data_IF_846410855027
#
_entry.id   IF_846410855027
#
_cell.length_a   1.000
_cell.length_b   1.000
_cell.length_c   1.000
_cell.angle_alpha   90.00
_cell.angle_beta   90.00
_cell.angle_gamma   90.00
#
_symmetry.space_group_name_H-M   'P 1'
#
loop_
_entity.id
_entity.type
_entity.pdbx_description
1 polymer ?
#
# COMPACT_ATOMS: atom_id res chain seq x y z
N UNK A 1 5.36 7.88 -44.73
CA UNK A 1 4.20 8.36 -44.30
C UNK A 1 4.68 9.28 -42.58
N UNK A 2 4.08 10.32 -42.58
CA UNK A 2 4.79 10.99 -41.47
C UNK A 2 4.35 10.36 -40.38
N UNK A 3 4.60 10.13 -39.09
CA UNK A 3 4.54 9.49 -37.83
C UNK A 3 3.75 10.23 -37.02
N UNK A 4 2.04 10.21 -37.62
CA UNK A 4 1.37 11.09 -36.10
C UNK A 4 1.13 10.85 -35.02
N UNK A 5 1.78 11.78 -34.17
CA UNK A 5 1.83 11.60 -32.77
C UNK A 5 0.25 11.59 -32.48
N UNK A 6 0.58 11.34 -30.86
CA UNK A 6 -0.99 11.51 -29.96
C UNK A 6 -1.86 12.23 -30.12
N UNK A 7 -2.91 13.05 -30.25
CA UNK A 7 -3.44 13.96 -30.30
C UNK A 7 -4.33 14.09 -29.25
N UNK A 8 -4.10 15.15 -28.61
CA UNK A 8 -4.50 15.66 -26.88
C UNK A 8 -5.57 16.93 -27.22
N UNK A 9 -6.46 16.51 -26.82
CA UNK A 9 -7.59 17.71 -26.40
C UNK A 9 -7.60 18.52 -25.15
N UNK A 10 -7.46 19.93 -24.85
CA UNK A 10 -7.68 20.34 -23.12
C UNK A 10 -6.18 20.41 -22.81
N UNK A 11 -6.31 21.13 -21.20
CA UNK A 11 -5.52 21.26 -20.72
C UNK A 11 -5.83 20.36 -19.02
N UNK A 12 -4.86 19.92 -18.40
CA UNK A 12 -4.62 19.54 -17.40
C UNK A 12 -4.85 20.66 -16.22
N UNK A 13 -6.14 20.10 -15.24
CA UNK A 13 -6.22 21.33 -14.46
C UNK A 13 -6.80 20.65 -13.19
N UNK A 14 -6.50 21.47 -11.74
CA UNK A 14 -6.39 20.70 -10.55
C UNK A 14 -7.11 22.11 -9.90
N UNK A 15 -8.63 21.62 -9.13
CA UNK A 15 -9.15 22.71 -8.74
C UNK A 15 -8.74 22.97 -7.08
N UNK A 16 -8.82 24.22 -7.08
CA UNK A 16 -7.71 24.57 -5.52
C UNK A 16 -7.66 26.47 -5.51
N UNK A 17 -7.71 27.01 -4.72
CA UNK A 17 -7.11 28.62 -4.67
C UNK A 17 -5.57 28.55 -4.76
N UNK A 18 -5.20 27.84 -3.63
CA UNK A 18 -3.75 27.83 -3.03
C UNK A 18 -2.98 26.48 -3.85
N UNK A 19 -1.77 26.07 -3.83
CA UNK A 19 -0.79 25.25 -4.96
C UNK A 19 -1.03 23.82 -3.10
N UNK A 20 -0.98 24.67 -1.95
CA UNK A 20 -1.31 23.12 -1.51
C UNK A 20 -2.26 22.39 -1.14
N UNK A 21 -3.80 23.19 -1.57
CA UNK A 21 -4.93 23.09 -1.96
C UNK A 21 -5.36 21.77 -3.33
N UNK A 22 -4.25 22.36 -4.33
CA UNK A 22 -4.15 21.63 -5.45
C UNK A 22 -3.58 20.59 -5.16
N UNK A 23 -2.42 20.42 -4.37
CA UNK A 23 -1.73 18.76 -3.92
C UNK A 23 -3.01 18.10 -3.19
N UNK A 24 -3.34 18.62 -1.91
CA UNK A 24 -4.13 17.70 -1.62
C UNK A 24 -5.20 17.36 -1.89
N UNK A 25 -5.77 18.40 -2.69
CA UNK A 25 -7.07 17.45 -3.53
C UNK A 25 -6.51 16.81 -4.72
N UNK A 26 -5.78 16.63 -5.37
CA UNK A 26 -4.86 15.42 -6.46
C UNK A 26 -4.68 14.39 -5.59
N UNK A 27 -3.78 14.45 -4.65
CA UNK A 27 -3.49 13.22 -3.98
C UNK A 27 -4.51 12.72 -2.66
N UNK A 28 -5.71 13.17 -2.60
CA UNK A 28 -6.82 13.17 -1.34
C UNK A 28 -7.06 11.78 -1.88
N UNK A 29 -7.29 10.92 -3.19
CA UNK A 29 -7.23 9.58 -3.53
C UNK A 29 -6.19 8.34 -2.60
N UNK A 30 -4.77 9.20 -2.04
CA UNK A 30 -4.00 8.28 -1.31
C UNK A 30 -4.38 7.77 -0.13
N UNK A 31 -5.33 8.79 0.64
CA UNK A 31 -6.03 8.50 2.01
C UNK A 31 -7.12 7.18 1.75
N UNK A 32 -7.58 7.29 0.99
CA UNK A 32 -9.12 5.98 0.71
C UNK A 32 -8.11 4.99 0.28
N UNK A 33 -7.20 5.04 -0.36
CA UNK A 33 -5.89 3.78 -0.24
C UNK A 33 -5.57 2.73 0.89
N UNK A 34 -5.61 4.05 2.12
CA UNK A 34 -5.11 3.33 3.22
C UNK A 34 -6.33 3.08 4.28
N UNK A 35 -7.32 3.49 3.92
CA UNK A 35 -8.16 2.74 4.37
C UNK A 35 -8.70 1.62 4.49
N UNK A 36 -8.53 0.62 3.02
CA UNK A 36 -8.62 -0.53 2.60
C UNK A 36 -7.44 -1.17 3.14
N UNK A 37 -5.91 -0.62 2.64
CA UNK A 37 -4.73 -1.15 3.58
C UNK A 37 -5.11 -1.81 5.18
N UNK A 38 -5.27 -0.27 4.95
CA UNK A 38 -5.41 -0.45 6.74
C UNK A 38 -6.65 -1.10 7.53
N UNK A 39 -7.58 -1.84 6.67
CA UNK A 39 -8.46 -2.57 7.54
C UNK A 39 -7.84 -4.10 7.13
N UNK A 40 -7.36 -4.44 5.84
CA UNK A 40 -7.15 -5.86 5.51
C UNK A 40 -5.99 -6.10 6.43
N UNK A 41 -4.83 -5.32 6.49
CA UNK A 41 -3.29 -5.63 7.79
C UNK A 41 -3.81 -5.40 8.96
N UNK A 42 -5.03 -5.16 9.38
CA UNK A 42 -5.53 -5.28 11.08
C UNK A 42 -6.31 -6.29 11.03
N UNK A 43 -7.58 -5.94 10.54
CA UNK A 43 -8.56 -7.45 10.13
C UNK A 43 -8.48 -8.57 9.56
N UNK A 44 -7.88 -8.30 8.37
CA UNK A 44 -7.81 -9.47 7.57
C UNK A 44 -7.36 -10.92 7.72
N UNK A 45 -6.38 -11.19 8.88
CA UNK A 45 -5.35 -12.14 9.31
C UNK A 45 -6.56 -12.95 10.48
N UNK A 46 -6.86 -11.73 11.23
CA UNK A 46 -7.87 -12.13 12.67
C UNK A 46 -9.20 -12.76 12.31
N UNK A 47 -9.87 -12.07 10.93
CA UNK A 47 -10.90 -12.36 10.14
C UNK A 47 -11.03 -13.47 9.72
N UNK A 48 -9.73 -14.30 8.99
CA UNK A 48 -9.68 -15.56 8.49
C UNK A 48 -9.28 -16.32 9.76
N UNK A 49 -8.83 -16.19 10.50
CA UNK A 49 -8.47 -17.13 11.89
C UNK A 49 -9.92 -17.37 12.26
N UNK A 50 -10.42 -16.52 12.33
CA UNK A 50 -12.03 -16.43 13.10
C UNK A 50 -13.36 -17.95 12.13
N UNK A 51 -12.66 -17.93 11.15
CA UNK A 51 -13.49 -18.47 10.03
C UNK A 51 -13.01 -19.73 10.28
N UNK A 52 -11.55 -19.99 10.55
CA UNK A 52 -11.17 -21.53 11.13
C UNK A 52 -9.83 -22.07 10.26
N UNK A 53 -9.12 -21.05 9.40
CA UNK A 53 -8.36 -20.82 8.65
C UNK A 53 -6.75 -20.93 9.36
N UNK A 54 -6.11 -21.89 9.35
CA UNK A 54 -4.75 -22.42 9.53
C UNK A 54 -3.47 -21.01 9.59
N UNK A 55 -2.47 -20.83 10.05
CA UNK A 55 -1.80 -19.87 9.76
C UNK A 55 -0.72 -19.97 8.80
N UNK A 56 -0.57 -21.45 8.47
CA UNK A 56 -0.25 -21.83 7.60
C UNK A 56 -1.15 -21.41 5.69
N UNK A 57 -2.38 -21.99 5.94
CA UNK A 57 -3.24 -21.83 5.00
C UNK A 57 -3.74 -20.03 4.61
N UNK A 58 -2.99 -19.17 6.03
CA UNK A 58 -3.24 -17.52 5.94
C UNK A 58 -1.98 -17.04 4.71
N UNK A 59 -0.92 -17.60 5.19
CA UNK A 59 0.16 -17.34 4.54
C UNK A 59 0.46 -17.44 2.61
N UNK A 60 -0.73 -18.34 2.04
CA UNK A 60 -1.08 -18.27 0.72
C UNK A 60 -2.10 -17.41 0.19
N UNK A 61 -2.72 -17.31 1.10
CA UNK A 61 -3.98 -16.26 1.11
C UNK A 61 -3.03 -15.27 0.34
N UNK A 62 -2.25 -14.90 1.68
CA UNK A 62 -1.57 -12.82 1.75
C UNK A 62 -0.63 -13.02 0.39
N UNK A 63 -0.34 -14.05 -0.55
CA UNK A 63 0.10 -14.13 -2.01
C UNK A 63 -0.78 -13.14 -2.57
N UNK A 64 -2.00 -12.82 -2.99
CA UNK A 64 -2.84 -11.89 -3.57
C UNK A 64 -2.68 -10.89 -3.73
N UNK A 65 -1.35 -10.02 -2.35
CA UNK A 65 -1.77 -8.88 -2.28
C UNK A 65 0.03 -8.36 -3.54
N UNK A 66 1.38 -9.27 -2.98
CA UNK A 66 2.30 -9.03 -3.80
C UNK A 66 2.06 -9.75 -5.64
N UNK A 67 1.37 -10.39 -5.79
CA UNK A 67 0.75 -11.15 -7.47
C UNK A 67 0.07 -9.87 -7.98
N UNK A 68 -0.92 -9.34 -7.32
CA UNK A 68 -2.22 -8.46 -7.55
C UNK A 68 -0.92 -7.26 -7.81
N UNK A 69 -0.16 -6.64 -7.00
CA UNK A 69 0.78 -5.53 -7.19
C UNK A 69 1.83 -5.59 -8.53
N UNK A 70 2.21 -7.11 -8.49
CA UNK A 70 3.05 -7.24 -10.02
C UNK A 70 2.47 -7.08 -11.17
N UNK A 71 0.83 -7.61 -11.29
CA UNK A 71 0.32 -7.85 -12.42
C UNK A 71 -0.40 -6.41 -12.51
N UNK A 72 -1.24 -5.97 -11.88
CA UNK A 72 -2.34 -4.93 -12.28
C UNK A 72 -1.26 -3.61 -12.52
N UNK A 73 -0.14 -3.18 -12.05
CA UNK A 73 0.79 -2.11 -12.39
C UNK A 73 1.06 -2.05 -13.95
N UNK A 74 1.55 -3.02 -14.37
CA UNK A 74 1.68 -3.13 -15.97
C UNK A 74 0.28 -3.18 -16.64
N UNK A 75 -0.34 -3.46 -16.19
CA UNK A 75 -1.85 -3.83 -17.20
C UNK A 75 -2.48 -2.91 -17.07
N UNK A 76 -2.88 -2.17 -15.57
CA UNK A 76 -3.38 -0.63 -16.14
C UNK A 76 -2.54 0.41 -16.41
N UNK A 77 -1.62 0.32 -16.25
CA UNK A 77 -0.73 1.27 -17.11
C UNK A 77 -0.91 1.32 -18.60
N UNK A 78 -0.91 0.19 -19.73
CA UNK A 78 -1.27 -0.25 -21.01
C UNK A 78 -2.75 0.25 -21.06
N UNK A 79 -3.72 0.24 -20.33
CA UNK A 79 -4.94 -0.71 -20.34
C UNK A 79 -5.36 1.22 -20.43
N UNK A 80 -4.82 2.21 -19.59
CA UNK A 80 -5.12 3.46 -19.35
C UNK A 80 -4.54 4.04 -20.47
N UNK A 81 -3.20 4.10 -20.79
CA UNK A 81 -2.27 4.70 -22.03
C UNK A 81 -3.68 5.18 -23.12
N UNK A 82 -3.94 3.91 -23.29
CA UNK A 82 -5.01 3.86 -24.88
C UNK A 82 -6.40 4.31 -24.67
N UNK A 83 -6.78 4.71 -23.35
CA UNK A 83 -7.76 4.94 -22.95
C UNK A 83 -8.36 6.73 -23.82
N UNK A 84 -9.54 6.53 -24.47
CA UNK A 84 -10.12 8.17 -25.39
C UNK A 84 -11.18 8.01 -24.28
N UNK A 85 -11.74 8.00 -22.85
CA UNK A 85 -12.45 8.78 -22.29
C UNK A 85 -12.96 9.88 -22.13
N UNK A 86 -13.58 10.39 -21.93
CA UNK A 86 -14.28 12.27 -22.52
C UNK A 86 -14.13 12.35 -20.45
N UNK A 87 -13.85 11.31 -19.14
CA UNK A 87 -13.70 11.48 -18.12
C UNK A 87 -12.10 11.46 -17.78
N UNK A 88 -11.55 11.53 -19.03
CA UNK A 88 -9.84 11.61 -19.00
C UNK A 88 -9.11 9.70 -19.29
N UNK A 89 -7.94 9.76 -19.02
CA UNK A 89 -7.39 8.12 -19.21
C UNK A 89 -7.08 7.79 -17.91
N UNK A 90 -7.00 8.05 -16.89
CA UNK A 90 -6.88 7.69 -15.64
C UNK A 90 -7.91 7.25 -14.94
N UNK A 91 -8.79 8.56 -14.63
CA UNK A 91 -10.04 8.72 -13.52
C UNK A 91 -10.79 7.15 -14.15
N UNK A 92 -11.23 6.66 -15.14
CA UNK A 92 -12.07 5.79 -15.29
C UNK A 92 -11.66 4.26 -14.95
N UNK A 93 -10.68 3.78 -15.07
CA UNK A 93 -10.22 3.07 -14.43
C UNK A 93 -10.01 3.20 -12.42
N UNK A 94 -9.79 4.32 -12.44
CA UNK A 94 -9.65 4.25 -10.99
C UNK A 94 -11.01 4.49 -10.19
N UNK A 95 -11.93 5.10 -10.55
CA UNK A 95 -13.53 4.98 -10.12
C UNK A 95 -13.84 3.55 -10.56
N UNK A 96 -13.85 2.76 -11.21
CA UNK A 96 -13.87 1.09 -11.93
C UNK A 96 -13.55 0.60 -10.33
N UNK A 97 -12.01 0.38 -10.69
CA UNK A 97 -11.26 0.04 -9.44
C UNK A 97 -12.14 -0.03 -8.02
N UNK A 98 -12.24 1.47 -7.74
CA UNK A 98 -13.08 1.77 -6.68
C UNK A 98 -14.25 0.96 -6.43
N UNK A 99 -15.25 1.13 -7.30
CA UNK A 99 -16.66 0.81 -7.42
C UNK A 99 -16.66 -0.80 -7.07
N UNK A 100 -15.77 -1.48 -7.56
CA UNK A 100 -15.04 -2.98 -7.12
C UNK A 100 -14.31 -3.20 -5.69
N UNK A 101 -13.11 -2.45 -5.83
CA UNK A 101 -13.03 -2.54 -3.98
C UNK A 101 -14.23 -2.47 -2.95
N UNK A 102 -14.89 -1.36 -3.17
CA UNK A 102 -16.70 -0.77 -2.10
C UNK A 102 -17.32 -2.44 -2.39
N UNK A 103 -17.38 -3.04 -3.40
CA UNK A 103 -18.43 -4.26 -3.35
C UNK A 103 -17.53 -5.22 -3.05
N UNK A 104 -16.65 -5.83 -2.49
CA UNK A 104 -15.84 -6.58 -1.90
C UNK A 104 -15.61 -6.48 -0.52
N UNK A 105 -15.41 -5.06 -0.27
CA UNK A 105 -15.13 -4.82 1.24
C UNK A 105 -16.91 -5.64 2.03
N UNK A 106 -17.72 -4.89 1.07
CA UNK A 106 -19.16 -5.29 1.54
C UNK A 106 -19.28 -6.64 2.10
N UNK A 107 -19.05 -7.35 0.38
CA UNK A 107 -18.94 -9.24 0.62
C UNK A 107 -18.29 -9.16 2.00
N UNK A 108 -17.11 -8.88 2.05
CA UNK A 108 -16.22 -9.37 3.15
C UNK A 108 -16.67 -9.11 4.49
N UNK A 109 -17.23 -7.89 4.63
CA UNK A 109 -18.17 -7.81 6.02
C UNK A 109 -19.02 -8.89 6.35
N UNK A 110 -19.57 -9.10 5.12
CA UNK A 110 -21.05 -9.65 5.25
C UNK A 110 -21.09 -11.59 4.98
N UNK A 111 -19.88 -11.86 4.88
CA UNK A 111 -19.48 -13.22 3.66
C UNK A 111 -20.52 -14.32 4.34
N UNK A 112 -20.29 -14.28 5.91
CA UNK A 112 -21.28 -15.51 6.39
C UNK A 112 -22.31 -15.74 6.05
N UNK A 113 -23.43 -14.06 6.41
CA UNK A 113 -24.67 -13.68 5.95
C UNK A 113 -24.96 -13.84 4.37
N UNK A 114 -23.91 -13.36 3.50
CA UNK A 114 -24.28 -14.21 2.18
C UNK A 114 -24.72 -15.64 2.19
N UNK A 115 -23.50 -15.91 2.87
CA UNK A 115 -23.56 -17.82 2.58
C UNK A 115 -24.75 -18.36 3.48
N UNK A 116 -25.20 -17.78 4.42
CA UNK A 116 -26.25 -18.21 4.78
C UNK A 116 -27.73 -18.32 4.66
N UNK A 117 -27.50 -16.79 3.45
CA UNK A 117 -29.09 -16.98 2.77
C UNK A 117 -29.23 -18.12 1.33
N UNK A 118 -27.50 -18.56 1.30
CA UNK A 118 -27.89 -19.25 0.07
C UNK A 118 -28.35 -21.26 0.17
N UNK A 119 -27.82 -21.30 1.86
CA UNK A 119 -27.06 -22.88 2.46
C UNK A 119 -27.49 -22.91 3.67
N UNK A 120 -28.60 -23.79 3.94
CA UNK A 120 -28.93 -24.23 5.16
C UNK A 120 -28.42 -24.70 6.02
N UNK A 121 -27.36 -25.63 5.08
CA UNK A 121 -26.68 -26.76 6.22
C UNK A 121 -25.19 -26.25 6.50
N UNK A 122 -25.19 -26.40 8.30
CA UNK A 122 -23.92 -25.61 9.13
C UNK A 122 -22.21 -25.92 8.51
N UNK A 123 -21.90 -27.39 8.43
CA UNK A 123 -20.59 -27.46 7.72
C UNK A 123 -20.36 -26.51 6.38
N UNK A 124 -21.78 -27.14 5.36
CA UNK A 124 -21.60 -25.87 4.53
C UNK A 124 -20.76 -24.42 4.20
N UNK A 125 -21.57 -24.39 5.53
CA UNK A 125 -21.89 -22.45 5.56
C UNK A 125 -20.45 -22.50 6.24
N UNK A 126 -19.88 -22.81 6.81
CA UNK A 126 -18.59 -22.83 7.53
C UNK A 126 -17.46 -23.02 6.14
N UNK A 127 -17.48 -23.93 5.77
CA UNK A 127 -16.76 -23.94 4.31
C UNK A 127 -16.79 -22.94 3.02
N UNK A 128 -18.29 -23.03 2.89
CA UNK A 128 -18.15 -21.69 1.56
C UNK A 128 -17.86 -20.37 2.11
N UNK A 129 -18.48 -20.31 3.53
CA UNK A 129 -17.52 -18.76 4.33
C UNK A 129 -16.40 -18.62 4.18
N UNK A 130 -15.50 -19.50 4.51
CA UNK A 130 -13.53 -19.52 3.86
C UNK A 130 -13.65 -19.50 2.29
N UNK A 131 -14.19 -20.28 1.76
CA UNK A 131 -14.25 -19.82 -0.30
C UNK A 131 -14.41 -18.57 -0.11
N UNK A 132 -15.40 -18.00 -0.34
CA UNK A 132 -15.88 -16.59 -0.06
C UNK A 132 -15.17 -15.64 0.12
N UNK A 133 -14.85 -15.95 1.37
CA UNK A 133 -13.71 -14.98 2.10
C UNK A 133 -12.48 -14.77 1.13
N UNK A 134 -11.65 -15.69 0.61
CA UNK A 134 -10.58 -15.84 -0.09
C UNK A 134 -10.59 -16.00 -1.28
N UNK A 135 -11.73 -15.72 -1.80
CA UNK A 135 -11.51 -15.42 -3.59
C UNK A 135 -11.91 -13.69 -3.33
N UNK A 136 -12.88 -13.76 -2.48
CA UNK A 136 -12.84 -11.52 -2.50
C UNK A 136 -12.03 -10.91 -1.67
N UNK A 137 -10.89 -11.66 -0.67
CA UNK A 137 -9.14 -10.80 -0.59
C UNK A 137 -8.84 -11.18 -1.79
N UNK A 138 -8.83 -12.00 -2.85
CA UNK A 138 -7.85 -11.73 -3.82
C UNK A 138 -8.90 -11.02 -4.72
N UNK A 139 -9.35 -11.19 -5.34
CA UNK A 139 -10.61 -9.93 -6.12
C UNK A 139 -9.89 -8.83 -5.40
N UNK A 140 -10.13 -8.05 -4.13
CA UNK A 140 -10.16 -7.24 -3.31
C UNK A 140 -8.54 -6.56 -3.76
N UNK A 141 -7.61 -7.37 -3.58
CA UNK A 141 -6.48 -6.93 -3.66
C UNK A 141 -5.90 -6.65 -4.59
N UNK A 142 -6.32 -7.17 -6.20
CA UNK A 142 -6.29 -6.91 -7.72
C UNK A 142 -7.61 -5.71 -7.73
N UNK A 143 -8.87 -5.59 -6.92
CA UNK A 143 -9.13 -3.90 -7.28
C UNK A 143 -8.33 -2.60 -6.65
N UNK A 144 -8.30 -3.22 -5.04
CA UNK A 144 -6.96 -2.10 -4.99
C UNK A 144 -5.89 -1.40 -5.69
N UNK A 145 -5.21 -2.49 -6.15
CA UNK A 145 -4.29 -2.22 -6.74
C UNK A 145 -4.27 -1.75 -8.42
N UNK A 146 -5.53 -1.66 -8.98
CA UNK A 146 -6.29 -1.18 -10.40
C UNK A 146 -6.23 0.45 -9.45
N UNK A 147 -6.66 0.51 -8.67
CA UNK A 147 -7.04 2.05 -8.31
C UNK A 147 -5.96 2.63 -7.72
N UNK A 148 -4.76 2.01 -7.40
CA UNK A 148 -3.72 2.42 -6.68
C UNK A 148 -2.42 2.82 -8.09
N UNK A 149 -2.59 1.76 -8.57
CA UNK A 149 -1.86 2.08 -10.05
C UNK A 149 -2.33 3.60 -10.68
N UNK A 150 -3.73 3.64 -11.00
CA UNK A 150 -4.33 4.50 -11.88
C UNK A 150 -4.28 5.84 -10.82
N UNK A 151 -3.98 6.05 -9.49
CA UNK A 151 -4.33 7.39 -8.88
C UNK A 151 -2.57 7.54 -9.12
N UNK A 152 -1.32 6.75 -8.71
CA UNK A 152 -0.14 6.94 -8.72
C UNK A 152 -0.24 7.40 -10.43
N UNK A 153 0.11 7.14 -11.36
CA UNK A 153 -0.32 7.63 -12.74
C UNK A 153 -0.75 9.13 -12.80
N UNK A 154 -1.76 9.33 -12.10
CA UNK A 154 -2.48 10.67 -12.17
C UNK A 154 -2.15 12.05 -11.50
N UNK A 155 -1.52 11.48 -10.93
CA UNK A 155 0.01 12.18 -9.80
C UNK A 155 0.95 13.07 -10.36
N UNK A 156 1.28 11.72 -11.10
CA UNK A 156 2.57 12.30 -12.61
C UNK A 156 2.16 13.11 -13.82
N UNK A 157 0.98 12.43 -14.55
CA UNK A 157 0.12 12.94 -15.65
C UNK A 157 -0.31 14.61 -15.15
N UNK A 158 -0.95 14.84 -14.44
CA UNK A 158 -1.82 15.74 -13.93
C UNK A 158 -0.36 17.20 -13.63
N UNK A 159 0.72 16.89 -13.02
CA UNK A 159 1.74 17.88 -12.69
C UNK A 159 2.86 18.09 -13.63
N UNK A 160 2.98 19.40 -13.76
CA UNK A 160 4.83 19.56 -14.50
C UNK A 160 6.00 18.65 -13.44
N UNK A 161 7.32 18.56 -14.40
CA UNK A 161 8.07 17.71 -13.90
C UNK A 161 8.61 18.66 -12.74
N UNK A 162 9.17 19.51 -12.62
CA UNK A 162 9.22 20.27 -11.56
C UNK A 162 8.41 20.38 -10.26
N UNK A 163 7.28 19.67 -10.58
CA UNK A 163 6.20 19.73 -9.16
C UNK A 163 6.17 18.20 -8.73
N UNK A 164 6.38 17.13 -10.08
CA UNK A 164 6.29 15.79 -9.63
C UNK A 164 6.74 15.04 -7.72
N UNK A 165 8.25 16.01 -7.52
CA UNK A 165 8.65 15.38 -6.44
C UNK A 165 7.90 16.14 -5.33
N UNK A 166 7.25 16.99 -5.05
CA UNK A 166 6.05 17.98 -4.05
C UNK A 166 4.82 16.75 -4.45
N UNK A 167 4.24 16.37 -5.21
CA UNK A 167 3.16 15.66 -5.71
C UNK A 167 3.21 13.96 -5.22
N UNK A 168 4.23 13.96 -4.90
CA UNK A 168 4.67 12.44 -4.44
C UNK A 168 4.94 12.78 -2.70
N UNK A 169 5.49 13.58 -2.66
CA UNK A 169 5.49 13.95 -1.10
C UNK A 169 4.38 14.47 -0.24
N UNK A 170 3.16 14.76 -1.25
CA UNK A 170 1.91 15.30 -0.82
C UNK A 170 0.57 13.90 -0.53
N UNK A 171 1.20 12.80 -1.69
CA UNK A 171 0.92 11.56 -1.94
C UNK A 171 0.91 10.62 -0.17
N UNK A 172 2.45 11.00 0.36
CA UNK A 172 2.57 10.32 1.61
C UNK A 172 2.74 10.78 2.65
N UNK A 173 1.57 12.71 2.87
CA UNK A 173 1.42 12.98 3.83
C UNK A 173 -0.25 12.48 3.65
N UNK A 174 -0.78 12.40 2.60
CA UNK A 174 -2.01 12.39 2.62
C UNK A 174 -2.19 10.51 2.98
N UNK A 175 -1.57 9.54 2.64
CA UNK A 175 -1.66 7.81 3.29
C UNK A 175 -1.52 8.16 3.99
N UNK A 176 -0.50 9.30 4.56
CA UNK A 176 -0.11 8.89 6.60
C UNK A 176 -1.41 9.23 7.30
N UNK A 177 -1.84 10.44 6.81
CA UNK A 177 -2.99 10.68 7.07
C UNK A 177 -4.26 9.85 7.27
N UNK A 178 -4.58 8.97 6.13
CA UNK A 178 -5.38 8.21 6.15
C UNK A 178 -5.16 6.93 6.95
N UNK A 179 -3.73 6.47 6.99
CA UNK A 179 -3.14 5.29 8.24
C UNK A 179 -3.71 5.41 9.18
N UNK A 180 -3.50 7.07 10.01
CA UNK A 180 -3.87 7.55 11.02
C UNK A 180 -5.55 7.57 11.49
N UNK A 181 -6.40 8.00 10.67
CA UNK A 181 -7.40 7.73 10.63
C UNK A 181 -8.14 6.02 10.62
N UNK A 182 -7.80 5.60 9.83
CA UNK A 182 -8.21 3.87 9.74
C UNK A 182 -7.73 3.13 11.01
N UNK A 183 -6.95 3.10 11.30
CA UNK A 183 -6.04 2.72 12.99
C UNK A 183 -6.87 3.37 13.73
N UNK A 184 -7.23 4.62 13.97
CA UNK A 184 -8.10 5.63 14.87
C UNK A 184 -9.67 5.27 14.86
N UNK A 185 -10.06 4.58 13.87
CA UNK A 185 -11.54 4.30 13.89
C UNK A 185 -11.55 2.92 14.14
N UNK A 186 -10.41 1.66 14.10
CA UNK A 186 -10.24 0.47 14.51
C UNK A 186 -10.17 0.38 15.96
N UNK A 187 -9.49 1.30 16.27
CA UNK A 187 -9.46 1.67 17.90
C UNK A 187 -10.41 1.42 19.10
N UNK A 188 -11.40 2.70 18.44
CA UNK A 188 -12.78 3.03 19.43
C UNK A 188 -14.09 1.92 19.22
N UNK A 189 -14.68 1.96 19.55
CA UNK A 189 -15.77 0.81 19.53
C UNK A 189 -16.92 1.30 18.96
N UNK A 190 -16.67 1.31 17.53
CA UNK A 190 -17.42 1.05 16.46
C UNK A 190 -19.05 1.29 16.84
N UNK A 191 -19.54 0.26 17.36
CA UNK A 191 -20.58 -0.39 17.48
C UNK A 191 -21.14 0.63 19.17
N UNK A 192 -20.70 0.92 20.00
CA UNK A 192 -20.76 1.57 20.88
C UNK A 192 -21.32 3.01 20.14
N UNK A 193 -20.50 3.74 19.48
CA UNK A 193 -20.83 4.82 18.56
C UNK A 193 -22.00 5.08 17.81
N UNK A 194 -21.67 4.02 16.82
CA UNK A 194 -23.03 3.80 15.56
C UNK A 194 -24.64 3.27 15.66
N UNK A 195 -24.00 2.28 16.97
CA UNK A 195 -25.09 1.30 17.24
C UNK A 195 -25.24 0.10 15.84
N UNK A 196 -26.14 -0.46 15.59
CA UNK A 196 -25.81 -1.49 14.26
C UNK A 196 -26.34 -0.26 12.90
N UNK A 197 -26.05 1.22 12.78
CA UNK A 197 -25.93 1.44 11.49
C UNK A 197 -25.43 1.11 10.22
N UNK A 198 -24.19 0.72 10.59
CA UNK A 198 -23.31 0.43 9.84
C UNK A 198 -22.75 -1.60 9.46
N UNK A 199 -23.64 -1.87 10.53
CA UNK A 199 -23.35 -3.10 10.65
C UNK A 199 -23.76 -3.42 12.22
N UNK A 200 -24.08 -5.45 12.46
CA UNK A 200 -24.23 -5.67 13.78
C UNK A 200 -23.04 -5.92 14.38
N UNK A 201 -21.57 -6.20 13.64
CA UNK A 201 -20.42 -6.18 14.09
C UNK A 201 -19.21 -5.22 13.91
N UNK A 202 -18.63 -5.28 14.76
CA UNK A 202 -16.84 -3.99 14.46
C UNK A 202 -16.49 -4.07 13.08
N UNK A 203 -16.21 -5.75 13.03
CA UNK A 203 -15.85 -6.07 11.48
C UNK A 203 -16.34 -5.24 10.04
N UNK A 204 -17.90 -5.74 10.32
CA UNK A 204 -18.77 -5.06 9.48
C UNK A 204 -18.86 -3.50 9.27
N UNK A 205 -18.68 -2.81 10.59
CA UNK A 205 -18.80 -1.41 10.57
C UNK A 205 -17.30 -0.66 10.00
N UNK A 206 -16.42 -1.65 10.30
CA UNK A 206 -15.03 -0.83 9.53
C UNK A 206 -14.90 -1.08 7.90
N UNK A 207 -15.37 -2.66 7.61
CA UNK A 207 -15.37 -2.41 6.27
C UNK A 207 -16.51 -1.27 5.54
N UNK A 208 -17.42 -1.31 6.07
CA UNK A 208 -18.59 -0.19 5.76
C UNK A 208 -17.73 1.40 5.71
N UNK A 209 -16.93 1.81 6.28
CA UNK A 209 -16.04 2.79 6.60
C UNK A 209 -15.03 2.98 5.63
N UNK A 210 -14.34 1.43 5.64
CA UNK A 210 -13.45 1.90 4.68
C UNK A 210 -14.11 1.93 3.28
N UNK A 211 -15.28 1.29 2.94
CA UNK A 211 -15.93 1.67 1.43
C UNK A 211 -16.19 2.74 1.55
N UNK A 212 -17.20 3.77 2.14
CA UNK A 212 -17.57 4.99 2.18
C UNK A 212 -16.12 6.10 1.92
N UNK A 213 -15.14 5.65 2.65
CA UNK A 213 -13.83 6.44 2.79
C UNK A 213 -13.52 6.28 1.48
N UNK A 214 -13.31 5.39 0.94
CA UNK A 214 -12.52 4.97 -0.50
C UNK A 214 -13.59 5.58 -0.98
N UNK A 215 -14.97 5.72 -1.35
CA UNK A 215 -16.02 6.10 -2.21
C UNK A 215 -15.50 8.05 -2.08
N UNK A 216 -15.26 8.31 -1.05
CA UNK A 216 -15.07 9.81 -0.91
C UNK A 216 -13.87 10.22 -1.25
N UNK A 217 -12.82 9.66 -1.21
CA UNK A 217 -11.35 10.09 -1.10
C UNK A 217 -11.21 9.86 -2.83
N UNK A 218 -11.42 8.96 -3.49
CA UNK A 218 -11.52 8.54 -5.30
C UNK A 218 -12.23 9.52 -5.69
N UNK A 219 -13.59 9.97 -5.39
CA UNK A 219 -14.42 10.73 -5.68
C UNK A 219 -14.39 11.98 -5.53
N UNK A 220 -13.41 12.76 -4.80
CA UNK A 220 -12.85 13.77 -4.54
C UNK A 220 -12.00 14.12 -5.57
N UNK A 221 -10.88 13.50 -5.52
CA UNK A 221 -9.64 13.56 -6.43
C UNK A 221 -10.39 13.73 -8.08
N UNK A 222 -11.34 12.57 -8.69
CA UNK A 222 -12.29 12.82 -9.65
C UNK A 222 -12.76 14.36 -9.98
N UNK A 223 -13.38 14.41 -9.06
CA UNK A 223 -14.05 15.70 -9.49
C UNK A 223 -13.30 16.92 -8.80
N UNK A 224 -12.09 16.90 -8.29
CA UNK A 224 -11.14 17.79 -8.39
C UNK A 224 -10.10 18.60 -9.75
N UNK A 225 -9.86 17.20 -10.23
CA UNK A 225 -9.01 16.68 -10.99
C UNK A 225 -9.41 16.85 -12.57
N UNK A 226 -8.87 17.63 -13.60
CA UNK A 226 -9.40 17.46 -15.30
C UNK A 226 -7.89 17.03 -15.98
N UNK A 227 -8.15 15.83 -16.58
CA UNK A 227 -7.72 15.48 -17.26
C UNK A 227 -7.54 15.65 -18.55
N UNK A 228 -6.04 15.97 -19.78
CA UNK A 228 -6.34 16.14 -21.09
C UNK A 228 -6.89 14.75 -21.63
N UNK A 229 -7.64 14.67 -22.88
CA UNK A 229 -8.31 13.78 -23.06
C UNK A 229 -7.64 13.10 -24.85
N UNK A 230 -7.39 11.86 -24.85
CA UNK A 230 -6.91 11.14 -25.94
C UNK A 230 -7.69 11.00 -26.83
N UNK A 231 -7.88 11.87 -28.03
CA UNK A 231 -8.80 11.79 -29.46
C UNK A 231 -7.78 11.02 -30.73
N UNK A 232 -7.07 10.80 -30.41
CA UNK A 232 -6.06 9.68 -31.49
C UNK A 232 -4.50 9.19 -30.93
N UNK A 233 -4.86 7.88 -30.49
CA UNK A 233 -3.68 6.87 -30.22
C UNK A 233 -2.77 6.81 -31.58
N UNK A 234 -1.56 6.92 -31.32
CA UNK A 234 -0.74 6.81 -32.22
C UNK A 234 -0.81 5.44 -33.16
N UNK A 235 -0.48 5.99 -34.76
CA UNK A 235 -0.81 5.53 -35.59
C UNK A 235 0.08 4.29 -36.22
N UNK A 236 0.87 3.82 -35.07
CA UNK A 236 1.81 2.35 -35.50
C UNK A 236 1.12 1.41 -34.08
N UNK A 237 -0.09 0.61 -34.64
CA UNK A 237 0.03 -0.28 -33.51
C UNK A 237 0.68 -1.55 -34.14
N UNK A 238 1.57 -2.62 -33.15
CA UNK A 238 1.63 -3.61 -33.22
C UNK A 238 0.65 -4.43 -32.63
N UNK A 239 0.02 -5.36 -33.48
CA UNK A 239 -1.15 -6.07 -32.51
C UNK A 239 -0.73 -6.11 -31.12
N UNK A 240 -2.33 -6.11 -30.64
CA UNK A 240 -2.50 -5.91 -29.30
C UNK A 240 -1.40 -6.98 -28.14
N UNK A 241 -1.44 -8.30 -28.76
CA UNK A 241 -0.37 -9.56 -28.22
C UNK A 241 0.69 -9.36 -28.07
N UNK A 242 1.46 -8.46 -28.89
CA UNK A 242 2.75 -8.22 -29.03
C UNK A 242 3.43 -7.19 -27.76
N UNK A 243 2.38 -6.52 -27.46
CA UNK A 243 2.51 -4.96 -26.36
C UNK A 243 2.44 -5.45 -25.16
N UNK A 244 2.25 -6.68 -24.67
CA UNK A 244 2.44 -6.91 -22.90
C UNK A 244 3.71 -7.53 -23.44
N UNK A 245 3.90 -8.22 -24.16
CA UNK A 245 4.88 -9.44 -24.12
C UNK A 245 6.48 -7.98 -24.57
N UNK A 246 6.20 -7.71 -25.53
CA UNK A 246 7.51 -6.69 -25.45
C UNK A 246 7.54 -5.81 -24.04
N UNK A 247 6.73 -5.19 -23.46
CA UNK A 247 6.73 -4.61 -22.07
C UNK A 247 7.54 -5.37 -21.08
N UNK A 248 7.03 -6.56 -20.99
CA UNK A 248 7.60 -7.84 -20.03
C UNK A 248 9.31 -8.19 -20.78
N UNK A 249 9.39 -8.05 -22.19
CA UNK A 249 10.45 -8.61 -22.36
C UNK A 249 11.62 -6.97 -22.34
N UNK A 250 10.98 -5.84 -22.64
CA UNK A 250 11.65 -4.47 -21.79
C UNK A 250 12.00 -4.41 -20.56
N UNK A 251 11.11 -4.23 -19.77
CA UNK A 251 11.18 -5.20 -17.93
C UNK A 251 12.09 -5.84 -17.69
N UNK A 252 12.24 -7.08 -18.40
CA UNK A 252 13.01 -7.82 -18.39
C UNK A 252 14.60 -7.66 -18.78
N UNK A 253 15.36 -7.32 -19.67
CA UNK A 253 16.00 -6.61 -20.13
C UNK A 253 16.51 -5.57 -19.56
N UNK A 254 15.73 -4.54 -19.42
CA UNK A 254 16.04 -3.53 -17.94
C UNK A 254 16.81 -3.75 -17.16
N UNK A 255 15.76 -4.66 -16.04
CA UNK A 255 16.23 -5.42 -15.21
C UNK A 255 17.67 -6.48 -15.02
N UNK A 256 17.42 -6.80 -16.42
CA UNK A 256 19.44 -7.07 -16.17
C UNK A 256 20.39 -6.28 -16.68
N UNK A 257 19.89 -5.13 -17.08
CA UNK A 257 20.74 -4.07 -17.52
C UNK A 257 20.38 -2.49 -16.88
N UNK A 258 20.19 -2.86 -15.50
CA UNK A 258 20.27 -2.05 -14.35
C UNK A 258 21.51 -0.90 -14.17
N UNK A 259 21.68 0.51 -14.54
CA UNK A 259 23.08 1.05 -14.17
C UNK A 259 22.89 1.08 -12.66
N UNK A 260 24.22 1.22 -11.93
CA UNK A 260 24.63 0.81 -10.89
C UNK A 260 23.79 1.93 -9.61
N UNK A 261 23.72 3.08 -9.90
CA UNK A 261 22.87 3.74 -8.63
C UNK A 261 21.16 2.84 -8.86
N UNK A 262 20.61 2.96 -9.93
CA UNK A 262 19.52 1.91 -9.62
C UNK A 262 19.49 0.42 -9.03
N UNK A 263 20.37 -0.11 -9.30
CA UNK A 263 20.23 -1.10 -9.07
C UNK A 263 21.25 -1.57 -7.28
N UNK A 264 21.60 -0.36 -7.09
CA UNK A 264 21.89 -0.50 -5.39
C UNK A 264 20.60 -0.22 -4.83
N UNK A 265 19.64 0.67 -5.32
CA UNK A 265 18.17 1.11 -4.71
C UNK A 265 17.30 -0.16 -4.50
N UNK A 266 17.53 -0.58 -5.75
CA UNK A 266 16.47 -1.65 -5.92
C UNK A 266 17.32 -3.70 -5.49
N UNK A 267 18.26 -3.68 -4.90
CA UNK A 267 18.81 -4.40 -3.84
C UNK A 267 18.81 -4.24 -2.50
N UNK A 268 18.65 -3.15 -2.02
CA UNK A 268 18.09 -2.56 -0.34
C UNK A 268 16.48 -2.92 -0.75
N UNK A 269 15.81 -2.32 -1.78
CA UNK A 269 14.23 -2.77 -1.59
C UNK A 269 14.17 -4.35 -1.60
N UNK A 270 14.44 -5.27 -2.02
CA UNK A 270 14.54 -6.39 -2.09
C UNK A 270 14.96 -7.01 -1.13
N UNK A 271 16.13 -6.85 -0.14
CA UNK A 271 16.19 -7.27 0.81
C UNK A 271 15.31 -7.00 2.06
N UNK A 272 15.41 -5.93 2.14
CA UNK A 272 14.56 -5.03 3.29
C UNK A 272 12.77 -5.32 3.47
N UNK A 273 12.45 -5.69 1.73
CA UNK A 273 10.80 -6.54 1.53
C UNK A 273 10.64 -7.60 2.04
N UNK A 274 11.54 -8.48 2.19
CA UNK A 274 11.43 -9.70 3.13
C UNK A 274 10.98 -9.71 4.39
N UNK A 275 11.56 -8.50 5.21
CA UNK A 275 11.36 -8.06 6.30
C UNK A 275 9.56 -7.49 6.95
N UNK A 276 9.64 -6.61 5.77
CA UNK A 276 8.12 -5.99 6.07
C UNK A 276 7.27 -6.50 6.00
N UNK A 277 7.26 -7.41 4.81
CA UNK A 277 6.22 -8.35 4.44
C UNK A 277 5.24 -8.98 5.37
N UNK A 278 6.03 -9.95 6.72
CA UNK A 278 5.21 -10.22 7.59
C UNK A 278 4.86 -9.36 8.36
N UNK A 279 5.68 -8.18 8.76
CA UNK A 279 5.23 -7.05 9.76
C UNK A 279 3.93 -6.83 9.26
N UNK A 280 4.17 -6.30 8.30
CA UNK A 280 2.86 -5.30 7.90
C UNK A 280 1.01 -6.73 7.64
N UNK A 281 1.24 -7.75 7.79
CA UNK A 281 0.54 -8.81 7.62
C UNK A 281 -0.31 -9.46 8.72
N UNK A 282 1.30 -9.76 9.71
CA UNK A 282 0.57 -10.27 10.53
C UNK A 282 1.45 -9.55 12.13
N UNK A 283 1.94 -8.53 12.11
CA UNK A 283 2.34 -7.60 12.76
C UNK A 283 1.39 -7.18 14.25
N UNK A 284 -0.19 -6.86 13.41
CA UNK A 284 -1.55 -6.96 14.31
C UNK A 284 -1.89 -7.44 14.60
N UNK A 285 -2.22 -9.03 14.16
CA UNK A 285 -2.22 -9.58 15.04
C UNK A 285 -1.56 -10.37 16.04
N UNK A 286 -0.77 -10.21 15.94
CA UNK A 286 0.92 -10.48 17.02
C UNK A 286 0.23 -10.10 18.31
N UNK A 287 0.34 -8.59 17.99
CA UNK A 287 0.07 -7.64 19.20
C UNK A 287 -1.41 -8.05 19.53
N UNK A 288 -1.98 -8.31 18.81
CA UNK A 288 -3.82 -8.82 19.18
C UNK A 288 -3.71 -9.99 20.07
N UNK A 289 -3.01 -11.40 19.81
CA UNK A 289 -2.88 -12.07 20.04
C UNK A 289 -2.34 -12.63 21.79
N UNK A 290 -1.08 -10.63 22.00
CA UNK A 290 -0.49 -11.11 23.19
C UNK A 290 -1.32 -10.15 24.19
N UNK A 291 -2.87 -9.53 23.66
CA UNK A 291 -3.26 -9.05 24.73
C UNK A 291 -4.12 -10.04 24.82
N UNK A 292 -4.84 -10.84 23.83
CA UNK A 292 -5.47 -11.70 24.51
C UNK A 292 -4.96 -13.12 25.31
N UNK A 293 -4.08 -13.60 25.25
CA UNK A 293 -3.13 -14.41 26.41
C UNK A 293 -3.04 -13.60 27.68
N UNK A 294 -3.15 -12.16 27.87
CA UNK A 294 -3.48 -11.64 29.33
C UNK A 294 -4.64 -11.36 29.76
N UNK A 295 -5.55 -12.05 28.76
CA UNK A 295 -7.36 -11.86 29.07
C UNK A 295 -8.05 -13.06 29.58
N UNK A 296 -9.22 -13.05 30.00
CA UNK A 296 -9.94 -14.13 30.94
C UNK A 296 -10.29 -15.29 29.51
N UNK A 297 -10.32 -16.30 29.58
CA UNK A 297 -10.54 -17.38 28.55
C UNK A 297 -11.66 -17.62 28.16
N UNK A 298 -12.85 -16.97 28.55
CA UNK A 298 -14.55 -17.39 27.69
C UNK A 298 -15.32 -16.61 26.85
N UNK A 299 -14.70 -16.09 25.62
CA UNK A 299 -14.77 -15.13 24.72
C UNK A 299 -15.69 -16.41 23.58
N UNK A 300 -16.71 -15.68 22.74
CA UNK A 300 -17.19 -16.09 21.12
C UNK A 300 -16.13 -15.52 20.20
N UNK A 301 -15.97 -16.20 19.17
CA UNK A 301 -15.23 -15.89 17.60
C UNK A 301 -15.61 -14.69 17.87
N UNK A 302 -16.32 -13.99 17.37
CA UNK A 302 -16.69 -12.36 17.02
C UNK A 302 -16.33 -11.47 18.32
N UNK A 303 -16.42 -11.80 19.42
CA UNK A 303 -15.96 -11.08 20.43
C UNK A 303 -13.99 -11.24 20.35
N UNK A 304 -13.60 -12.05 20.30
CA UNK A 304 -12.55 -12.47 19.59
C UNK A 304 -11.31 -11.45 18.79
N UNK A 305 -12.35 -11.48 17.63
CA UNK A 305 -11.80 -10.85 16.20
C UNK A 305 -12.15 -9.19 16.58
N UNK A 306 -13.19 -9.11 17.41
CA UNK A 306 -13.32 -7.48 17.66
C UNK A 306 -12.16 -6.90 18.73
N UNK A 307 -12.21 -7.80 19.81
CA UNK A 307 -11.24 -7.02 20.81
C UNK A 307 -9.30 -7.75 20.15
N UNK A 308 -9.50 -8.49 19.34
CA UNK A 308 -8.38 -8.35 18.88
C UNK A 308 -7.57 -7.14 18.10
N UNK A 309 -8.64 -7.31 17.06
CA UNK A 309 -8.94 -5.86 16.03
C UNK A 309 -8.72 -4.42 16.70
N UNK A 310 -9.35 -4.46 17.62
CA UNK A 310 -9.43 -3.39 18.58
C UNK A 310 -7.63 -2.62 18.74
N UNK A 311 -7.38 -3.91 19.82
CA UNK A 311 -5.70 -3.62 20.36
C UNK A 311 -5.05 -3.63 19.65
N UNK A 312 -5.01 -4.15 18.06
CA UNK A 312 -4.29 -4.30 17.25
C UNK A 312 -4.12 -2.27 16.59
N UNK A 313 -5.60 -1.94 16.03
CA UNK A 313 -5.61 -0.90 15.56
C UNK A 313 -5.04 0.25 16.69
N UNK A 314 -5.33 0.28 18.16
CA UNK A 314 -4.60 1.01 18.90
C UNK A 314 -3.41 1.04 19.21
N UNK A 315 -2.28 -0.30 18.97
CA UNK A 315 -0.96 -0.35 18.67
C UNK A 315 -0.42 0.32 17.58
N UNK A 316 -1.01 0.01 16.19
CA UNK A 316 -0.87 1.05 14.90
C UNK A 316 -1.42 2.36 14.65
N UNK A 317 -2.24 2.31 15.65
CA UNK A 317 -2.67 4.43 15.57
C UNK A 317 -1.33 4.69 15.92
N UNK A 318 -0.62 4.40 17.14
CA UNK A 318 0.82 5.05 17.66
C UNK A 318 1.76 5.08 16.63
N UNK A 319 1.98 4.09 15.94
CA UNK A 319 2.67 3.65 14.42
C UNK A 319 2.58 4.72 13.31
N UNK A 320 1.21 4.63 13.38
CA UNK A 320 0.52 5.70 12.07
C UNK A 320 0.65 6.97 12.41
N UNK A 321 0.67 7.80 13.69
CA UNK A 321 0.61 9.07 13.99
C UNK A 321 2.58 9.37 14.28
N UNK A 322 3.63 8.37 14.79
CA UNK A 322 4.77 8.47 14.22
C UNK A 322 4.93 8.63 13.02
N UNK A 323 4.68 7.60 12.02
CA UNK A 323 4.57 7.82 10.71
C UNK A 323 4.27 9.31 9.90
N UNK A 324 3.15 9.85 10.22
CA UNK A 324 2.31 10.51 9.59
C UNK A 324 3.61 11.94 10.50
N UNK A 325 4.31 12.19 11.36
CA UNK A 325 5.16 12.98 11.84
C UNK A 325 6.35 13.03 11.43
N UNK A 326 6.94 11.70 10.92
CA UNK A 326 8.26 11.19 10.17
C UNK A 326 7.65 11.96 9.06
N UNK A 327 6.52 11.58 8.02
CA UNK A 327 6.71 12.15 6.69
C UNK A 327 6.53 13.39 6.42
N UNK A 328 6.24 14.14 7.98
CA UNK A 328 5.88 15.49 7.47
C UNK A 328 7.71 16.61 8.24
N UNK A 329 8.19 16.17 9.29
CA UNK A 329 9.51 16.68 9.82
C UNK A 329 10.78 15.69 9.25
N UNK A 330 10.54 14.59 8.61
CA UNK A 330 11.92 13.84 8.37
C UNK A 330 12.21 14.63 7.08
N UNK A 331 12.07 15.00 6.27
CA UNK A 331 12.80 15.97 5.40
C UNK A 331 13.42 17.05 6.08
N UNK A 332 12.85 17.72 6.85
CA UNK A 332 13.51 18.91 7.30
C UNK A 332 15.09 18.61 8.71
N UNK A 333 14.97 17.77 8.90
CA UNK A 333 15.61 17.03 9.91
C UNK A 333 16.78 16.77 8.66
N UNK A 334 17.15 16.36 8.04
CA UNK A 334 17.85 15.74 6.56
C UNK A 334 18.94 16.94 5.98
N UNK A 335 20.16 16.50 5.81
CA UNK A 335 20.79 17.26 5.39
C UNK A 335 20.88 17.58 3.49
N UNK A 336 20.65 19.23 3.34
CA UNK A 336 20.13 18.73 1.46
C UNK A 336 21.73 19.04 0.95
N UNK A 337 22.37 18.02 0.25
CA UNK A 337 23.68 19.08 0.42
C UNK A 337 23.57 20.13 -1.32
N UNK A 338 21.91 19.99 -2.15
CA UNK A 338 21.77 21.05 -3.39
C UNK A 338 21.33 22.40 -2.19
N UNK A 339 20.54 22.48 -1.41
CA UNK A 339 21.06 23.96 -0.65
C UNK A 339 22.02 24.62 -0.34
N UNK A 340 23.32 23.72 -0.40
CA UNK A 340 24.95 24.43 0.46
C UNK A 340 25.33 24.86 -1.01
N UNK A 341 25.37 24.56 -2.04
CA UNK A 341 25.86 24.80 -3.59
C UNK A 341 25.58 26.42 -3.98
N UNK A 342 26.63 26.96 -3.09
CA UNK A 342 26.63 28.57 -3.51
C UNK A 342 26.70 29.60 -2.01
N UNK A 343 26.71 28.86 -1.18
CA UNK A 343 26.68 29.85 0.10
C UNK A 343 28.39 28.88 0.96
N UNK A 344 29.17 30.00 0.84
CA UNK A 344 30.11 30.20 2.03
C UNK A 344 29.96 29.34 3.00
N UNK A 345 30.37 28.27 3.62
CA UNK A 345 30.34 27.13 4.93
C UNK A 345 30.46 28.05 5.97
N UNK A 346 29.35 28.70 6.54
CA UNK A 346 29.81 29.42 7.68
C UNK A 346 28.95 29.18 9.23
N UNK A 347 28.18 28.50 8.84
CA UNK A 347 27.35 27.73 10.05
C UNK A 347 27.36 26.32 10.82
N UNK A 348 27.20 26.19 11.96
CA UNK A 348 28.56 24.96 12.83
C UNK A 348 26.84 23.93 12.89
N UNK A 349 25.84 24.79 12.27
CA UNK A 349 24.48 23.60 12.63
C UNK A 349 24.36 22.72 11.39
N UNK A 350 24.17 22.91 10.47
CA UNK A 350 24.72 22.47 9.32
C UNK A 350 25.32 21.09 8.92
N UNK A 351 26.34 21.34 9.75
CA UNK A 351 27.69 20.28 9.60
C UNK A 351 27.52 18.80 10.69
N UNK A 352 25.62 19.27 11.31
CA UNK A 352 25.67 17.98 12.26
C UNK A 352 24.33 16.99 11.82
N UNK A 353 23.49 17.38 10.82
CA UNK A 353 22.27 16.83 9.90
C UNK A 353 22.74 15.87 9.19
N UNK A 354 22.14 14.69 9.26
CA UNK A 354 22.24 13.46 9.05
C UNK A 354 22.07 13.43 7.52
N UNK A 355 22.61 12.87 6.81
CA UNK A 355 22.02 12.64 4.86
C UNK A 355 21.49 11.98 5.10
N UNK A 356 20.46 11.78 3.87
CA UNK A 356 19.24 10.89 3.65
C UNK A 356 19.68 9.02 3.69
N UNK A 357 21.46 9.45 2.80
CA UNK A 357 21.72 8.02 2.88
C UNK A 357 21.95 7.64 3.87
N UNK A 358 22.14 8.13 5.06
CA UNK A 358 23.02 7.82 6.61
C UNK A 358 21.70 7.46 6.79
N UNK A 359 20.40 8.07 6.99
CA UNK A 359 19.18 7.63 7.60
C UNK A 359 18.17 6.82 6.94
N UNK A 360 18.32 6.82 5.73
CA UNK A 360 18.23 5.48 5.51
C UNK A 360 19.34 4.15 5.42
N UNK A 361 20.21 4.04 6.10
CA UNK A 361 21.05 3.35 6.98
C UNK A 361 20.77 2.69 8.16
N UNK A 362 20.40 3.67 9.06
CA UNK A 362 20.32 3.70 10.14
C UNK A 362 18.96 2.96 10.16
N UNK A 363 17.59 3.47 9.13
CA UNK A 363 16.46 2.84 9.39
C UNK A 363 16.53 1.33 9.00
N UNK A 364 17.35 1.11 8.18
CA UNK A 364 17.07 -0.77 8.16
C UNK A 364 17.79 -1.14 9.23
N UNK A 365 19.08 -0.99 9.89
CA UNK A 365 19.32 -1.71 11.20
C UNK A 365 18.31 -1.43 12.12
N UNK A 366 18.05 -0.61 12.46
CA UNK A 366 16.71 -0.37 13.52
C UNK A 366 15.76 -1.15 13.43
N UNK A 367 14.93 -1.35 11.95
CA UNK A 367 14.27 -2.34 12.05
C UNK A 367 14.57 -3.78 12.16
N UNK A 368 15.83 -4.30 11.39
CA UNK A 368 16.16 -5.55 11.93
C UNK A 368 16.49 -6.06 13.40
N UNK A 369 16.92 -4.99 13.87
CA UNK A 369 16.89 -4.73 15.49
C UNK A 369 15.81 -4.98 16.06
N UNK A 370 14.84 -4.12 16.01
CA UNK A 370 13.18 -4.27 16.70
C UNK A 370 12.30 -5.46 16.17
N UNK A 371 12.95 -6.02 15.36
CA UNK A 371 12.16 -7.45 14.58
C UNK A 371 12.98 -8.51 15.29
N UNK A 372 14.30 -8.60 15.80
CA UNK A 372 15.15 -9.59 16.66
C UNK A 372 14.76 -9.67 17.85
N UNK A 373 14.07 -8.30 18.11
CA UNK A 373 13.69 -8.16 19.73
C UNK A 373 11.86 -9.10 19.87
N UNK A 374 11.45 -9.54 19.17
CA UNK A 374 9.74 -9.71 18.61
C UNK A 374 9.84 -11.04 19.39
N UNK A 375 10.87 -12.23 19.60
CA UNK A 375 10.71 -13.54 20.59
C UNK A 375 10.91 -12.96 22.40
N UNK A 376 11.13 -12.16 22.10
CA UNK A 376 11.51 -12.02 23.80
C UNK A 376 10.31 -10.77 24.63
N UNK A 377 9.48 -10.57 23.24
CA UNK A 377 7.96 -9.86 23.91
C UNK A 377 7.00 -10.70 24.39
N UNK A 378 6.37 -10.31 25.41
CA UNK A 378 5.36 -11.23 25.95
C UNK A 378 4.60 -10.44 26.36
N UNK A 379 4.58 -8.91 26.69
CA UNK A 379 3.77 -7.67 26.78
C UNK A 379 3.00 -7.11 25.81
N UNK A 380 1.66 -7.17 25.99
CA UNK A 380 1.03 -6.23 25.00
C UNK A 380 2.00 -4.82 25.10
N UNK A 381 1.78 -4.23 26.19
CA UNK A 381 2.46 -2.76 25.99
C UNK A 381 4.19 -2.48 25.17
N UNK A 382 4.44 -3.15 25.61
CA UNK A 382 6.12 -3.90 25.37
C UNK A 382 5.53 -3.96 23.48
N UNK A 383 5.09 -5.20 22.99
CA UNK A 383 4.86 -4.86 21.81
C UNK A 383 3.76 -4.07 21.14
N UNK A 384 3.26 -2.85 22.07
CA UNK A 384 2.77 -1.72 21.37
C UNK A 384 3.64 -0.90 21.11
N UNK A 385 5.02 -0.56 22.07
CA UNK A 385 6.15 0.40 21.59
C UNK A 385 6.92 0.03 20.44
N UNK A 386 7.24 -1.57 20.75
CA UNK A 386 8.10 -1.72 19.51
C UNK A 386 7.30 -1.89 18.48
N UNK A 387 6.30 -2.29 17.94
CA UNK A 387 5.44 -1.63 16.70
C UNK A 387 5.59 -0.11 16.59
N UNK A 388 5.30 1.06 17.80
CA UNK A 388 5.01 2.73 17.06
C UNK A 388 6.93 2.73 16.96
N UNK A 389 7.70 2.18 17.32
CA UNK A 389 9.49 2.25 17.40
C UNK A 389 9.22 1.79 15.61
N UNK A 390 9.13 0.88 14.86
CA UNK A 390 9.02 0.59 13.95
C UNK A 390 8.23 1.82 12.50
N UNK A 391 7.50 2.79 13.07
CA UNK A 391 7.54 4.05 12.60
C UNK A 391 8.38 5.00 11.95
N UNK A 392 9.53 4.70 12.13
CA UNK A 392 10.84 5.52 11.81
C UNK A 392 11.59 4.53 10.98
N UNK A 393 11.71 3.56 10.57
CA UNK A 393 12.38 3.09 9.44
C UNK A 393 11.01 3.20 7.91
N UNK A 394 9.71 2.95 8.39
CA UNK A 394 8.77 2.98 7.90
C UNK A 394 8.82 4.27 7.03
N UNK A 395 8.94 5.14 7.39
CA UNK A 395 8.64 6.44 7.42
C UNK A 395 9.81 6.99 6.12
N UNK A 396 10.88 6.38 6.52
CA UNK A 396 12.24 6.38 5.89
C UNK A 396 12.10 5.64 4.71
N UNK A 397 11.86 4.38 4.70
CA UNK A 397 11.52 3.47 3.81
C UNK A 397 10.51 4.00 2.86
N UNK A 398 9.43 4.66 2.85
CA UNK A 398 8.45 5.47 2.14
C UNK A 398 8.91 6.62 1.77
N UNK A 399 10.06 7.57 1.86
CA UNK A 399 10.98 8.86 0.86
C UNK A 399 11.83 7.79 0.43
N UNK A 400 13.15 7.61 1.02
CA UNK A 400 14.10 7.07 0.73
C UNK A 400 14.60 7.01 -0.65
N UNK A 401 13.98 5.70 -1.35
CA UNK A 401 13.57 4.84 -2.39
C UNK A 401 13.56 5.81 -3.63
N UNK A 402 12.41 6.39 -3.75
CA UNK A 402 11.84 7.17 -4.43
C UNK A 402 12.62 8.22 -4.34
N UNK A 403 12.63 9.22 -3.22
CA UNK A 403 14.00 9.92 -3.83
C UNK A 403 15.14 10.10 -4.20
N UNK A 404 15.68 8.71 -4.09
CA UNK A 404 16.67 8.08 -4.59
C UNK A 404 16.89 7.77 -6.33
N UNK A 405 15.89 7.32 -6.37
CA UNK A 405 15.26 6.80 -8.17
C UNK A 405 14.82 7.86 -8.87
N UNK A 406 14.26 8.86 -8.18
CA UNK A 406 14.74 10.19 -8.41
C UNK A 406 15.29 11.24 -9.12
N UNK A 407 16.33 10.83 -8.28
CA UNK A 407 17.69 12.09 -8.75
C UNK A 407 19.15 11.28 -9.86
N UNK A 408 18.62 9.67 -9.73
CA UNK A 408 19.32 9.03 -10.74
C UNK A 408 18.58 9.29 -11.87
N UNK A 409 17.16 8.91 -12.14
CA UNK A 409 16.33 9.69 -13.34
C UNK A 409 16.60 10.65 -14.12
N UNK A 410 16.75 12.03 -12.90
CA UNK A 410 16.68 13.27 -13.76
C UNK A 410 18.18 13.06 -13.97
N UNK A 411 19.49 12.79 -13.48
CA UNK A 411 20.80 12.50 -13.58
C UNK A 411 21.30 12.19 -14.95
N UNK A 412 19.91 10.94 -15.55
CA UNK A 412 20.17 10.07 -16.59
C UNK A 412 19.67 11.36 -18.07
N UNK A 413 18.28 11.81 -17.23
CA UNK A 413 17.79 12.67 -18.65
C UNK A 413 18.31 13.98 -18.92
N UNK A 414 19.28 14.08 -18.20
CA UNK A 414 20.81 15.53 -18.19
C UNK A 414 21.69 14.84 -18.79
N UNK A 415 22.37 13.77 -19.26
CA UNK A 415 22.87 13.27 -20.42
C UNK A 415 22.54 13.54 -21.90
N UNK A 416 22.98 13.61 -22.74
CA UNK A 416 23.04 14.38 -24.36
C UNK A 416 22.07 12.89 -25.04
N UNK A 417 21.84 12.18 -24.82
CA UNK A 417 21.78 10.71 -25.47
C UNK A 417 20.00 10.37 -25.75
N UNK A 418 19.05 11.43 -26.74
CA UNK A 418 18.23 10.43 -27.33
C UNK A 418 16.70 11.02 -26.58
N UNK A 419 16.06 11.85 -27.58
CA UNK A 419 14.78 12.07 -27.60
C UNK A 419 13.49 11.53 -26.62
N UNK A 420 14.05 9.94 -26.51
CA UNK A 420 12.60 8.85 -26.07
C UNK A 420 12.72 8.98 -24.50
N UNK A 421 13.48 9.60 -23.68
CA UNK A 421 13.91 9.73 -22.11
C UNK A 421 12.57 10.36 -20.93
N UNK A 422 11.60 10.44 -21.96
CA UNK A 422 10.04 10.68 -20.73
C UNK A 422 9.80 9.78 -20.66
N UNK A 423 9.60 8.68 -21.29
CA UNK A 423 9.49 7.07 -20.83
C UNK A 423 10.24 6.04 -20.04
N UNK A 424 11.22 6.47 -19.65
CA UNK A 424 12.56 5.98 -18.79
C UNK A 424 12.29 5.88 -17.15
N UNK A 425 11.28 7.06 -17.22
CA UNK A 425 11.38 7.00 -15.37
C UNK A 425 10.37 6.31 -15.14
N UNK A 426 9.18 6.07 -15.72
CA UNK A 426 8.04 4.94 -15.62
C UNK A 426 8.80 3.75 -15.85
N UNK A 427 9.45 3.74 -16.15
CA UNK A 427 9.97 2.20 -16.33
C UNK A 427 10.89 1.69 -15.20
N UNK A 428 11.68 2.89 -15.14
CA UNK A 428 12.53 2.92 -13.35
C UNK A 428 11.75 2.25 -12.44
N UNK A 429 10.74 3.09 -12.50
CA UNK A 429 9.66 2.94 -10.80
C UNK A 429 8.70 1.53 -10.96
N UNK A 430 8.70 1.29 -12.41
CA UNK A 430 8.07 -0.22 -12.76
C UNK A 430 8.82 -1.59 -12.13
N UNK A 431 10.70 -0.93 -12.21
CA UNK A 431 11.92 -2.11 -12.19
C UNK A 431 11.58 -1.86 -10.47
N UNK A 432 11.14 -0.45 -9.92
CA UNK A 432 11.69 -0.70 -8.44
C UNK A 432 10.49 -1.45 -8.13
N UNK A 433 9.49 -1.43 -8.38
CA UNK A 433 8.00 -1.99 -7.78
C UNK A 433 8.36 -3.66 -7.82
N UNK A 434 8.76 -4.06 -8.31
CA UNK A 434 9.17 -5.24 -9.41
C UNK A 434 10.06 -6.01 -7.74
N UNK A 435 11.18 -5.19 -7.56
CA UNK A 435 12.46 -4.95 -6.72
C UNK A 435 11.70 -5.35 -5.11
N UNK A 436 10.42 -4.71 -4.98
CA UNK A 436 9.70 -4.54 -3.58
C UNK A 436 8.40 -5.65 -3.38
N UNK A 437 8.13 -6.04 -4.74
CA UNK A 437 7.17 -7.26 -5.16
C UNK A 437 7.67 -8.56 -5.05
N UNK A 438 8.92 -8.87 -5.74
CA UNK A 438 9.10 -10.28 -5.70
C UNK A 438 9.25 -10.51 -4.21
N UNK A 439 10.29 -10.25 -3.34
CA UNK A 439 10.76 -10.49 -1.91
C UNK A 439 9.59 -10.48 -1.08
N UNK A 440 8.29 -10.07 -1.30
CA UNK A 440 7.28 -10.68 -0.48
C UNK A 440 6.86 -12.29 -0.78
N UNK A 441 6.42 -12.90 -2.02
CA UNK A 441 6.21 -14.24 -1.98
C UNK A 441 7.46 -14.82 -1.13
N UNK A 442 8.97 -14.78 -1.54
CA UNK A 442 9.83 -14.91 -0.86
C UNK A 442 9.53 -14.91 0.75
N UNK A 443 8.77 -13.92 1.39
CA UNK A 443 8.60 -13.49 2.77
C UNK A 443 7.75 -14.53 3.33
N UNK A 444 6.24 -14.88 2.15
CA UNK A 444 5.32 -15.73 2.21
C UNK A 444 5.37 -16.97 2.64
N UNK A 445 6.56 -17.50 1.76
CA UNK A 445 7.19 -18.87 1.62
C UNK A 445 7.15 -18.79 2.74
N UNK A 446 8.70 -17.97 3.26
CA UNK A 446 8.91 -18.52 4.63
C UNK A 446 8.54 -18.15 5.55
N UNK A 447 7.14 -17.56 5.96
CA UNK A 447 6.21 -17.45 6.82
C UNK A 447 5.47 -19.08 6.75
N UNK A 448 4.99 -19.51 5.09
CA UNK A 448 4.59 -21.13 4.89
C UNK A 448 5.00 -21.53 5.93
N UNK A 449 6.25 -22.09 5.38
CA UNK A 449 6.76 -22.90 6.38
C UNK A 449 7.42 -22.78 7.86
N UNK A 450 7.87 -21.39 8.04
CA UNK A 450 7.57 -21.25 9.84
C UNK A 450 6.26 -21.67 10.19
N UNK A 451 5.52 -21.39 9.44
CA UNK A 451 4.20 -21.95 10.29
C UNK A 451 3.81 -23.16 10.05
N UNK A 452 3.47 -23.87 9.25
CA UNK A 452 3.72 -25.16 8.99
C UNK A 452 4.19 -26.06 10.34
N UNK A 453 5.75 -25.74 10.41
CA UNK A 453 6.57 -26.19 11.57
C UNK A 453 6.23 -25.94 12.69
N UNK A 454 5.72 -25.23 13.18
CA UNK A 454 5.30 -24.78 14.16
C UNK A 454 3.75 -25.27 14.45
N UNK A 455 2.77 -25.31 13.89
CA UNK A 455 1.32 -26.01 14.10
C UNK A 455 1.53 -27.84 13.91
N UNK A 456 2.75 -28.52 12.98
CA UNK A 456 3.18 -29.80 13.24
C UNK A 456 3.54 -29.45 14.34
N UNK A 457 4.17 -28.87 15.31
CA UNK A 457 4.71 -29.10 16.86
C UNK A 457 3.89 -29.21 17.85
N UNK A 458 2.02 -29.12 17.77
CA UNK A 458 1.19 -28.93 18.23
C UNK A 458 1.01 -27.90 19.09
N UNK A 459 1.67 -26.73 19.03
CA UNK A 459 1.89 -25.04 19.09
C UNK A 459 0.79 -24.69 18.33
N UNK A 460 -0.40 -24.75 18.16
CA UNK A 460 -1.60 -24.37 17.70
C UNK A 460 -1.77 -22.63 18.42
N UNK A 461 -2.30 -22.39 17.79
CA UNK A 461 -2.89 -21.08 18.00
C UNK A 461 -4.14 -20.77 18.64
N UNK A 462 -4.37 -20.14 19.38
CA UNK A 462 -5.95 -20.12 20.65
C UNK A 462 -7.13 -19.92 19.56
N UNK A 463 -7.08 -19.38 18.83
CA UNK A 463 -8.05 -19.58 17.23
C UNK A 463 -8.53 -20.36 17.09
N UNK A 464 -7.68 -21.63 17.07
CA UNK A 464 -8.19 -22.86 16.31
C UNK A 464 -8.43 -23.84 17.70
N UNK A 465 -7.93 -23.61 18.86
CA UNK A 465 -8.31 -24.25 19.91
C UNK A 465 -10.03 -24.19 20.83
N UNK A 466 -10.13 -22.93 20.36
CA UNK A 466 -12.16 -22.60 20.86
C UNK A 466 -12.91 -22.81 19.76
#
# INVERSE_FOLDING_TARGET
>A
MAVSGPIWMGQSHIKGSTESMRMMLLTFASLGLQFCWGTEMTYGTPYLLSLGMSKSKLSLVWVAGPLSGLVMQPVVGLLSDRCTNRWGRRRPFMMAGTFAVVVCLLILGWTEAIVKYFVGDEERIRSLTVVLAVVDIYILDFMINISQSACRALVTDALPAEKQQLGSAWCSRMAGFGQMLVYGLGAIDLQHIFGPLLGDSQFKQVCATAAIAMLIAQGTTCWAVSERILTSPPSQTPTSNNSITSILKQISHTTLNLPDGIRAICHVQLWSWIGWFPFLFYGSTWVGELYLLSAPTTRSKQAILTETGRHASQAFMLFSILNLLGSIFLPSLLYDPSSSAGLPAKNPIHSKKPTLKQAWRWSNFSFAALMALTPFISSFHLATILIALCAFPWSVAGLAPGTFLGVQVNRLASLPLDDEQGDAAGIYFGILNIYTTIPQFLGTGISWVVFSVVEGAGRECRFLRE
#
